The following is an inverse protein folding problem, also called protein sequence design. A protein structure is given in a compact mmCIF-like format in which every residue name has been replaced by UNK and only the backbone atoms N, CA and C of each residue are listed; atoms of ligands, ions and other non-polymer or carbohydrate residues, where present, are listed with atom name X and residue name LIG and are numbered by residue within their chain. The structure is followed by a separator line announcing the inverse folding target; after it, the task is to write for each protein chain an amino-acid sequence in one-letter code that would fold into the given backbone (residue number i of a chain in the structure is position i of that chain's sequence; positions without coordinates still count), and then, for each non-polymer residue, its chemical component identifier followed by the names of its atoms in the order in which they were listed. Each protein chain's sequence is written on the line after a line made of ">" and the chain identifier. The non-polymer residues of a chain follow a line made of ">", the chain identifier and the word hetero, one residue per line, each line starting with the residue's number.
data_IF_591079454692
#
_entry.id   IF_591079454692
#
_cell.length_a   1.000
_cell.length_b   1.000
_cell.length_c   1.000
_cell.angle_alpha   90.00
_cell.angle_beta   90.00
_cell.angle_gamma   90.00
#
_symmetry.space_group_name_H-M   'P 1'
#
loop_
_entity.id
_entity.type
_entity.pdbx_description
1 polymer ?
#
# COMPACT_ATOMS: atom_id res chain seq x y z
N UNK A 1 -36.13 -34.43 32.64
CA UNK A 1 -36.14 -33.71 31.60
C UNK A 1 -35.92 -32.60 31.61
N UNK A 2 -34.51 -32.68 30.92
CA UNK A 2 -33.41 -31.15 30.74
C UNK A 2 -33.53 -31.27 29.20
N UNK A 3 -33.83 -29.79 29.09
CA UNK A 3 -33.75 -29.44 27.28
C UNK A 3 -31.93 -29.04 27.24
N UNK A 4 -31.68 -29.34 26.70
CA UNK A 4 -30.44 -28.92 26.62
C UNK A 4 -29.90 -27.52 25.18
N UNK A 5 -30.27 -26.65 25.15
CA UNK A 5 -30.05 -25.35 24.10
C UNK A 5 -28.60 -25.64 23.59
N UNK A 6 -28.35 -26.09 22.21
CA UNK A 6 -27.44 -25.73 21.62
C UNK A 6 -27.61 -24.33 21.26
N UNK A 7 -26.38 -24.06 21.51
CA UNK A 7 -26.17 -22.33 20.95
C UNK A 7 -25.10 -22.74 19.41
N UNK A 8 -26.49 -22.56 18.67
CA UNK A 8 -25.07 -22.61 17.30
C UNK A 8 -24.29 -21.59 17.20
N UNK A 9 -23.14 -21.38 17.53
CA UNK A 9 -22.46 -20.23 17.06
C UNK A 9 -22.24 -20.28 15.16
N UNK A 10 -23.21 -19.13 14.53
CA UNK A 10 -23.10 -19.14 13.05
C UNK A 10 -21.39 -18.46 12.94
N UNK A 11 -20.78 -19.24 12.19
CA UNK A 11 -19.54 -18.72 11.54
C UNK A 11 -20.34 -17.47 10.39
N UNK A 12 -19.91 -16.43 10.44
CA UNK A 12 -20.00 -15.65 9.73
C UNK A 12 -18.95 -15.66 8.46
N UNK A 13 -20.37 -16.07 7.03
CA UNK A 13 -19.74 -16.55 5.79
C UNK A 13 -18.90 -15.23 5.74
N UNK A 14 -17.56 -15.56 5.64
CA UNK A 14 -16.51 -14.24 4.57
C UNK A 14 -16.88 -14.20 3.23
N UNK A 15 -17.30 -13.02 3.02
CA UNK A 15 -17.83 -12.91 1.98
C UNK A 15 -16.46 -12.53 1.14
N UNK A 16 -16.71 -13.22 -0.24
CA UNK A 16 -15.40 -13.66 -0.71
C UNK A 16 -15.20 -12.54 -1.74
N UNK A 17 -15.84 -11.23 -1.48
CA UNK A 17 -15.45 -10.28 -2.27
C UNK A 17 -13.93 -9.39 -2.17
N UNK A 18 -13.27 -9.19 -3.16
CA UNK A 18 -12.00 -8.64 -3.35
C UNK A 18 -12.56 -7.18 -2.44
N UNK A 19 -11.16 -6.41 -1.79
CA UNK A 19 -11.36 -4.96 -1.21
C UNK A 19 -11.27 -4.21 -1.99
N UNK A 20 -10.52 -4.38 -3.01
CA UNK A 20 -10.17 -3.53 -4.48
C UNK A 20 -10.38 -4.83 -5.96
N UNK A 21 -11.03 -4.01 -6.21
CA UNK A 21 -10.94 -4.76 -7.68
C UNK A 21 -10.80 -3.11 -8.92
N UNK A 22 -10.14 -3.78 -10.04
CA UNK A 22 -9.96 -2.99 -11.19
C UNK A 22 -9.98 -3.84 -12.38
N UNK A 23 -10.82 -3.12 -13.33
CA UNK A 23 -10.94 -3.54 -14.49
C UNK A 23 -10.99 -3.13 -15.59
N UNK A 24 -10.48 -3.30 -16.58
CA UNK A 24 -9.85 -2.36 -18.12
C UNK A 24 -9.07 -1.31 -17.65
N UNK A 25 -8.67 -0.61 -16.82
CA UNK A 25 -8.46 0.10 -16.27
C UNK A 25 -7.40 1.03 -17.10
N UNK A 26 -7.38 2.01 -17.57
CA UNK A 26 -6.48 2.78 -18.93
C UNK A 26 -6.16 3.97 -18.32
N UNK A 27 -4.98 5.13 -18.99
CA UNK A 27 -4.43 5.99 -18.44
C UNK A 27 -3.30 6.64 -19.36
N UNK A 28 -3.52 7.80 -19.91
CA UNK A 28 -2.90 8.65 -20.70
C UNK A 28 -2.25 9.38 -20.38
N UNK A 29 -1.23 10.57 -20.50
CA UNK A 29 -1.03 11.66 -20.30
C UNK A 29 -0.33 12.23 -21.34
N UNK A 30 -1.22 12.65 -22.01
CA UNK A 30 -0.95 13.41 -23.73
C UNK A 30 -1.24 12.30 -24.45
N UNK A 31 -0.42 12.17 -25.39
CA UNK A 31 -0.24 11.21 -26.38
C UNK A 31 0.47 9.79 -25.60
N UNK A 32 0.87 9.99 -24.74
CA UNK A 32 1.39 8.68 -24.36
C UNK A 32 0.53 7.91 -23.11
N UNK A 33 -0.12 6.39 -23.85
CA UNK A 33 -0.78 5.48 -23.03
C UNK A 33 0.01 4.93 -22.25
N UNK A 34 0.11 5.21 -20.94
CA UNK A 34 0.60 4.67 -19.74
C UNK A 34 -0.27 3.34 -19.00
N UNK A 35 -1.63 3.14 -19.23
CA UNK A 35 -1.92 2.26 -18.73
C UNK A 35 -2.74 1.61 -19.43
N UNK A 36 -2.84 0.20 -20.02
CA UNK A 36 -3.46 0.08 -21.04
C UNK A 36 -4.49 -1.00 -20.83
N UNK A 37 -5.37 -0.64 -19.87
CA UNK A 37 -6.11 -2.08 -19.94
C UNK A 37 -5.68 -3.14 -18.48
N UNK A 38 -6.01 -2.76 -17.80
CA UNK A 38 -5.24 -3.23 -16.26
C UNK A 38 -6.64 -3.88 -15.26
N UNK A 39 -6.79 -5.21 -15.34
CA UNK A 39 -6.98 -6.14 -14.72
C UNK A 39 -6.33 -6.32 -13.51
N UNK A 40 -6.99 -6.33 -12.06
CA UNK A 40 -6.71 -6.79 -11.08
C UNK A 40 -7.72 -6.45 -9.82
N UNK A 41 -7.06 -7.35 -8.57
CA UNK A 41 -8.16 -7.61 -7.87
C UNK A 41 -7.36 -7.89 -6.42
N UNK A 42 -7.37 -7.60 -5.03
CA UNK A 42 -6.70 -7.16 -4.04
C UNK A 42 -7.95 -7.82 -2.78
N UNK A 43 -7.72 -8.89 -2.15
CA UNK A 43 -8.25 -9.52 -1.22
C UNK A 43 -7.70 -8.76 0.66
N UNK A 44 -8.83 -8.76 1.45
CA UNK A 44 -8.42 -8.14 2.55
C UNK A 44 -7.23 -9.04 3.41
N UNK A 45 -6.74 -8.28 3.73
CA UNK A 45 -5.69 -9.25 4.66
C UNK A 45 -4.42 -9.94 3.73
N UNK A 46 -4.68 -8.96 2.21
CA UNK A 46 -3.60 -9.66 1.05
C UNK A 46 -2.78 -8.83 0.83
N UNK A 47 -1.26 -9.21 0.65
CA UNK A 47 -0.10 -8.47 0.03
C UNK A 47 0.36 -8.54 -0.96
N UNK A 48 -0.41 -7.71 -1.75
CA UNK A 48 0.24 -7.61 -2.88
C UNK A 48 1.73 -6.77 -3.92
N UNK A 49 2.36 -7.29 -3.86
CA UNK A 49 3.75 -6.91 -4.75
C UNK A 49 3.63 -6.69 -6.18
N UNK A 50 3.80 -5.31 -6.60
CA UNK A 50 3.68 -4.70 -8.18
C UNK A 50 5.57 -4.60 -8.74
N UNK A 51 6.27 -5.60 -9.19
CA UNK A 51 7.44 -5.28 -9.63
C UNK A 51 7.21 -5.33 -11.40
N UNK A 52 8.74 -4.50 -12.27
CA UNK A 52 8.73 -4.19 -13.47
C UNK A 52 9.61 -3.41 -13.54
N UNK A 53 9.85 -2.95 -14.98
CA UNK A 53 10.83 -1.42 -14.94
C UNK A 53 10.52 -0.44 -14.82
N UNK A 54 11.26 0.71 -14.61
CA UNK A 54 11.33 2.05 -14.48
C UNK A 54 9.95 2.01 -15.61
N UNK A 55 8.90 3.03 -15.90
CA UNK A 55 8.28 3.48 -16.73
C UNK A 55 7.54 2.65 -17.18
N UNK A 56 6.98 1.78 -17.01
CA UNK A 56 5.99 0.30 -16.79
C UNK A 56 4.58 0.97 -16.01
N UNK A 57 4.40 2.06 -15.47
CA UNK A 57 3.38 2.45 -15.32
C UNK A 57 2.77 1.80 -13.73
N UNK A 58 3.58 1.18 -12.74
CA UNK A 58 3.30 0.98 -11.59
C UNK A 58 3.26 1.70 -10.37
N UNK A 59 3.75 3.08 -10.61
CA UNK A 59 3.22 4.58 -9.98
C UNK A 59 1.85 4.88 -9.99
N UNK A 60 1.87 4.93 -11.58
CA UNK A 60 0.50 5.42 -12.09
C UNK A 60 -0.63 4.33 -11.93
N UNK A 61 -0.54 3.15 -11.71
CA UNK A 61 -1.68 2.71 -11.69
C UNK A 61 -1.51 2.42 -10.06
N UNK A 62 -0.74 2.66 -8.96
CA UNK A 62 -1.14 2.62 -7.90
C UNK A 62 -1.98 3.60 -7.41
N UNK A 63 -1.32 5.13 -7.98
CA UNK A 63 -2.21 6.60 -7.61
C UNK A 63 -3.83 6.17 -8.32
N UNK A 64 -3.95 5.72 -9.14
CA UNK A 64 -5.37 5.36 -9.80
C UNK A 64 -6.15 4.91 -8.68
N UNK A 65 -5.41 4.17 -7.70
CA UNK A 65 -6.48 3.32 -6.86
C UNK A 65 -7.34 4.11 -5.80
N UNK A 66 -5.91 5.16 -5.48
CA UNK A 66 -6.46 6.07 -4.30
C UNK A 66 -7.41 7.71 -5.22
N UNK A 67 -6.95 7.28 -6.66
CA UNK A 67 -7.66 8.61 -7.28
C UNK A 67 -7.10 10.11 -7.12
N UNK A 68 -5.27 9.62 -6.82
CA UNK A 68 -4.55 10.97 -7.40
C UNK A 68 -4.42 11.08 -8.29
N UNK A 69 -4.77 9.94 -9.07
CA UNK A 69 -4.80 10.15 -10.78
C UNK A 69 -5.89 9.50 -11.27
N UNK A 70 -6.88 10.32 -12.31
CA UNK A 70 -8.44 10.27 -12.53
C UNK A 70 -7.37 9.13 -13.74
N UNK A 71 -8.26 8.02 -13.51
CA UNK A 71 -8.45 7.04 -15.04
C UNK A 71 -8.77 7.83 -16.18
N UNK A 72 -8.46 7.49 -17.44
CA UNK A 72 -9.46 7.66 -18.67
C UNK A 72 -10.84 6.69 -19.37
N UNK A 73 -10.54 5.61 -18.76
CA UNK A 73 -11.10 4.34 -18.76
C UNK A 73 -11.40 3.00 -17.85
N UNK A 74 -12.38 2.49 -17.64
CA UNK A 74 -12.47 0.90 -16.94
C UNK A 74 -12.75 1.52 -15.45
N UNK A 75 -12.59 0.43 -15.09
CA UNK A 75 -13.19 0.47 -13.34
C UNK A 75 -12.77 0.85 -12.58
N UNK A 76 -12.52 1.25 -11.31
CA UNK A 76 -11.90 0.58 -10.23
C UNK A 76 -13.51 0.70 -8.59
N UNK A 77 -13.30 -0.71 -8.08
CA UNK A 77 -13.65 -0.57 -6.83
C UNK A 77 -13.85 -1.15 -5.50
N UNK A 78 -13.87 0.18 -4.79
CA UNK A 78 -13.43 -0.30 -3.17
C UNK A 78 -14.57 -1.15 -2.29
N UNK A 79 -14.54 -2.39 -1.60
CA UNK A 79 -15.25 -3.19 -1.83
C UNK A 79 -16.69 -2.91 -2.96
N UNK A 80 -17.86 -3.31 -3.19
CA UNK A 80 -19.14 -2.54 -3.62
C UNK A 80 -19.00 -1.38 -4.31
N UNK A 81 -18.22 -0.21 -3.53
CA UNK A 81 -18.33 1.04 -4.28
C UNK A 81 -17.78 1.27 -5.43
N UNK A 82 -18.45 1.67 -6.21
CA UNK A 82 -17.49 2.10 -7.97
C UNK A 82 -16.47 3.58 -7.43
N UNK A 83 -15.84 3.66 -7.52
CA UNK A 83 -14.53 4.97 -7.03
C UNK A 83 -14.62 5.92 -8.58
N UNK A 84 -15.03 5.11 -9.63
CA UNK A 84 -14.84 5.98 -11.16
C UNK A 84 -16.27 6.40 -11.33
N UNK A 85 -17.23 6.42 -10.49
CA UNK A 85 -18.57 7.10 -10.89
C UNK A 85 -18.90 8.89 -10.60
N UNK A 86 -19.21 9.44 -11.16
CA UNK A 86 -19.33 10.81 -10.76
C UNK A 86 -19.75 11.28 -9.67
N UNK A 87 -20.37 10.29 -8.78
CA UNK A 87 -20.58 10.97 -7.57
C UNK A 87 -19.63 10.56 -6.13
N UNK A 88 -18.73 9.47 -6.29
CA UNK A 88 -17.53 9.44 -5.30
C UNK A 88 -16.87 9.95 -4.83
N UNK A 89 -17.21 9.76 -3.03
CA UNK A 89 -16.59 10.88 -2.28
C UNK A 89 -15.15 10.43 -2.09
N UNK A 90 -14.57 11.08 -2.22
CA UNK A 90 -13.30 10.99 -2.93
C UNK A 90 -12.29 10.93 -1.67
N UNK A 91 -13.02 11.79 -0.80
CA UNK A 91 -12.21 12.67 0.87
C UNK A 91 -12.74 11.14 1.74
N UNK A 92 -13.59 10.82 1.99
CA UNK A 92 -14.42 9.64 2.71
C UNK A 92 -13.31 8.75 2.10
N UNK A 93 -13.35 7.91 0.65
CA UNK A 93 -12.26 7.06 0.21
C UNK A 93 -10.91 7.01 0.89
N UNK A 94 -10.23 8.44 0.80
CA UNK A 94 -9.01 8.52 0.92
C UNK A 94 -8.90 8.40 2.30
N UNK A 95 -9.78 8.14 3.40
CA UNK A 95 -10.05 8.21 5.10
C UNK A 95 -9.61 6.41 5.11
N UNK A 96 -9.94 5.75 4.39
CA UNK A 96 -10.01 4.35 4.14
C UNK A 96 -8.42 3.45 3.39
N UNK A 97 -8.21 4.09 3.04
CA UNK A 97 -7.04 4.11 2.19
C UNK A 97 -5.67 5.02 2.17
N UNK A 98 -4.53 4.28 3.02
CA UNK A 98 -3.39 4.85 3.63
C UNK A 98 -2.51 5.10 1.94
N UNK A 99 -1.80 5.93 2.15
CA UNK A 99 -0.54 6.04 1.08
C UNK A 99 0.88 6.19 1.78
N UNK A 100 1.50 5.47 0.91
CA UNK A 100 3.20 6.01 1.34
C UNK A 100 3.79 6.03 0.44
N UNK A 101 4.56 7.94 -0.17
CA UNK A 101 5.10 7.65 -1.19
C UNK A 101 6.27 7.43 -1.04
N UNK A 102 7.19 7.65 -2.12
CA UNK A 102 8.48 7.46 -2.50
C UNK A 102 9.05 8.84 -1.32
N UNK A 103 8.83 9.68 -1.70
CA UNK A 103 9.36 11.37 -1.23
C UNK A 103 8.32 11.16 -0.12
N UNK A 104 8.26 10.99 1.01
CA UNK A 104 8.09 11.03 2.68
C UNK A 104 6.67 12.36 2.77
N UNK A 105 7.00 13.54 1.80
CA UNK A 105 5.50 13.98 1.68
C UNK A 105 5.63 14.48 3.51
N UNK A 106 6.13 14.28 4.26
CA UNK A 106 5.80 14.88 5.51
C UNK A 106 5.63 16.61 5.71
N UNK A 107 5.06 17.57 6.82
CA UNK A 107 4.74 18.95 6.64
C UNK A 107 6.07 19.28 7.53
N UNK A 108 7.46 19.66 6.76
CA UNK A 108 8.13 20.27 7.14
C UNK A 108 8.36 21.62 8.17
N UNK A 109 7.01 22.13 8.49
CA UNK A 109 6.52 23.27 9.46
C UNK A 109 5.59 22.55 10.72
N UNK A 110 5.84 21.33 11.05
CA UNK A 110 5.09 20.92 12.29
C UNK A 110 6.32 19.83 12.52
N UNK A 111 5.98 19.29 13.91
CA UNK A 111 6.43 18.09 14.65
C UNK A 111 6.38 16.97 14.01
N UNK A 112 7.09 15.40 14.32
CA UNK A 112 6.59 14.64 14.03
C UNK A 112 5.19 13.99 14.51
N UNK A 113 4.73 14.57 16.18
CA UNK A 113 3.78 14.03 16.65
C UNK A 113 2.30 15.09 15.68
N UNK A 114 2.66 16.06 15.42
CA UNK A 114 1.65 17.29 14.32
C UNK A 114 1.40 16.58 13.36
N UNK A 115 2.28 15.87 12.74
CA UNK A 115 2.15 15.29 11.46
C UNK A 115 1.29 13.88 11.46
N UNK A 116 1.26 13.15 12.46
CA UNK A 116 0.59 11.94 12.54
C UNK A 116 -0.74 12.22 13.17
N UNK A 117 -1.07 13.67 14.20
CA UNK A 117 -2.52 13.89 14.20
C UNK A 117 -3.63 14.74 13.43
N UNK A 118 -2.75 15.27 12.73
CA UNK A 118 -3.30 16.33 11.74
C UNK A 118 -4.74 15.92 10.92
N UNK A 119 -4.51 14.85 10.57
CA UNK A 119 -5.41 14.31 9.56
C UNK A 119 -6.64 13.67 10.41
N UNK A 120 -6.38 12.72 11.76
CA UNK A 120 -7.32 12.37 12.49
C UNK A 120 -8.15 12.91 13.28
N UNK A 121 -7.55 14.52 13.64
CA UNK A 121 -8.30 15.76 13.78
C UNK A 121 -8.94 16.09 13.45
N UNK A 122 -9.10 16.53 11.88
CA UNK A 122 -9.49 17.11 10.90
C UNK A 122 -10.57 16.20 10.41
N UNK A 123 -10.32 15.65 9.86
CA UNK A 123 -11.14 14.23 9.23
C UNK A 123 -11.72 13.39 9.81
N UNK A 124 -11.40 12.58 11.05
CA UNK A 124 -12.14 11.57 11.63
C UNK A 124 -12.56 12.67 12.94
N UNK A 125 -12.74 13.77 12.70
CA UNK A 125 -12.78 14.40 13.99
C UNK A 125 -12.49 14.01 15.42
N UNK A 126 -11.77 13.38 15.78
CA UNK A 126 -10.67 12.94 16.98
C UNK A 126 -10.64 13.63 17.41
N UNK A 127 -11.01 13.97 19.33
CA UNK A 127 -10.29 15.18 19.80
C UNK A 127 -8.80 14.82 20.18
N UNK A 128 -7.84 15.85 20.16
CA UNK A 128 -6.54 16.18 20.27
C UNK A 128 -6.00 14.95 20.95
N UNK A 129 -6.58 14.67 22.21
CA UNK A 129 -5.47 13.93 23.03
C UNK A 129 -5.93 12.23 22.45
N UNK A 130 -7.34 12.04 22.32
CA UNK A 130 -7.38 10.44 21.58
C UNK A 130 -6.33 10.66 20.16
N UNK A 131 -6.53 11.36 19.53
CA UNK A 131 -5.26 11.47 18.08
C UNK A 131 -3.93 11.66 18.67
N UNK A 132 -3.46 12.27 19.56
CA UNK A 132 -1.79 12.00 20.28
C UNK A 132 -1.75 10.35 20.88
N UNK A 133 -2.61 9.65 21.33
CA UNK A 133 -3.02 8.87 21.97
C UNK A 133 -2.71 7.76 20.89
N UNK A 134 -3.48 7.47 19.54
CA UNK A 134 -3.19 6.89 18.39
C UNK A 134 -2.12 6.95 17.91
N UNK A 135 -1.80 8.01 17.64
CA UNK A 135 -0.32 8.44 17.01
C UNK A 135 0.67 8.13 17.30
N UNK A 136 1.25 8.06 19.15
CA UNK A 136 1.83 7.25 20.15
C UNK A 136 1.96 6.05 20.17
N UNK A 137 0.97 5.23 19.92
CA UNK A 137 1.00 3.85 19.62
C UNK A 137 1.35 3.48 18.12
N UNK A 138 1.36 4.06 17.35
CA UNK A 138 1.95 3.84 16.01
C UNK A 138 3.40 4.54 15.74
N UNK A 139 3.68 5.49 15.82
CA UNK A 139 5.25 5.95 16.80
C UNK A 139 5.67 5.15 17.43
N UNK A 140 5.55 4.31 18.52
CA UNK A 140 6.14 3.13 19.04
C UNK A 140 6.34 1.60 17.90
N UNK A 141 5.13 1.59 17.53
CA UNK A 141 5.01 0.47 16.46
C UNK A 141 6.36 0.72 15.70
N UNK A 142 6.74 1.84 15.28
CA UNK A 142 7.71 1.93 14.48
C UNK A 142 8.94 2.26 15.09
N UNK A 143 9.44 2.28 16.20
CA UNK A 143 10.56 2.85 16.82
C UNK A 143 10.86 4.19 17.23
N UNK A 144 9.70 5.00 17.23
CA UNK A 144 10.25 6.49 16.87
C UNK A 144 9.44 7.49 18.07
N UNK A 145 8.59 6.48 18.70
CA UNK A 145 8.18 7.14 20.44
C UNK A 145 9.65 8.67 20.77
N UNK A 146 10.24 8.37 20.95
CA UNK A 146 11.36 9.60 21.50
C UNK A 146 11.06 10.28 20.39
N UNK A 147 10.75 10.14 18.99
CA UNK A 147 11.43 11.29 18.20
C UNK A 147 9.49 12.18 17.74
N UNK A 148 8.80 12.13 19.03
CA UNK A 148 7.17 12.53 19.13
C UNK A 148 7.54 14.07 18.62
N UNK A 149 8.34 14.71 19.20
CA UNK A 149 8.33 15.99 19.82
C UNK A 149 9.65 16.68 18.50
N UNK A 150 9.72 16.09 17.93
CA UNK A 150 11.32 16.28 17.19
C UNK A 150 10.44 16.81 15.94
N UNK A 151 11.40 17.94 15.16
CA UNK A 151 11.34 18.27 13.91
C UNK A 151 11.55 17.46 12.83
N UNK A 152 10.74 17.62 11.79
CA UNK A 152 11.28 16.79 10.84
C UNK A 152 12.09 16.92 9.98
N UNK A 153 12.43 18.04 9.80
CA UNK A 153 14.00 18.40 9.33
C UNK A 153 15.57 17.74 10.06
N UNK A 154 15.42 17.63 10.91
CA UNK A 154 16.28 16.76 12.21
C UNK A 154 16.37 15.34 12.06
N UNK A 155 15.45 14.38 11.08
CA UNK A 155 15.46 12.82 10.94
C UNK A 155 15.74 12.30 10.00
N UNK A 156 16.66 11.38 10.26
CA UNK A 156 17.10 10.67 8.77
C UNK A 156 16.16 10.40 7.61
N UNK A 157 16.34 9.76 6.57
CA UNK A 157 15.47 9.67 5.67
C UNK A 157 14.78 7.95 6.18
N UNK A 158 15.13 7.31 6.26
CA UNK A 158 14.35 6.29 7.10
C UNK A 158 13.34 6.74 8.22
N UNK A 159 13.93 7.53 8.74
CA UNK A 159 13.28 7.73 10.43
C UNK A 159 12.13 8.37 9.41
N UNK A 160 12.03 9.70 8.28
CA UNK A 160 10.61 10.21 8.14
C UNK A 160 9.90 9.42 7.06
N UNK A 161 10.52 8.13 6.57
CA UNK A 161 10.08 7.15 6.00
C UNK A 161 8.70 6.29 6.91
N UNK A 162 9.53 6.17 8.19
CA UNK A 162 8.70 5.23 9.11
C UNK A 162 7.36 6.24 9.65
N UNK A 163 7.76 7.73 9.94
CA UNK A 163 7.21 8.58 10.12
C UNK A 163 5.61 8.71 9.50
N UNK A 164 6.14 8.72 8.02
CA UNK A 164 4.88 8.76 7.11
C UNK A 164 4.27 7.45 6.81
N UNK A 165 5.16 6.31 7.50
CA UNK A 165 3.74 4.99 7.72
C UNK A 165 2.82 5.78 8.78
N UNK A 166 3.61 5.61 10.10
CA UNK A 166 2.56 6.29 11.06
C UNK A 166 1.79 7.08 10.70
N UNK A 167 1.99 7.80 10.70
CA UNK A 167 0.94 8.87 9.97
C UNK A 167 -0.03 8.25 9.06
N UNK A 168 -0.09 7.60 8.14
CA UNK A 168 -0.73 6.54 7.01
C UNK A 168 -1.86 5.85 8.22
N UNK A 169 -1.32 4.91 9.07
CA UNK A 169 -1.89 4.27 9.92
C UNK A 169 -2.77 4.99 11.02
N UNK A 170 -2.78 6.15 11.42
CA UNK A 170 -3.41 7.07 12.45
C UNK A 170 -4.61 6.73 11.90
N UNK A 171 -4.96 6.90 10.56
CA UNK A 171 -5.90 7.06 10.07
C UNK A 171 -7.02 5.88 9.97
N UNK A 172 -6.20 4.79 10.16
CA UNK A 172 -7.17 3.26 10.87
C UNK A 172 -7.51 2.69 9.40
N UNK A 173 -6.53 2.73 8.23
CA UNK A 173 -7.23 2.67 7.20
C UNK A 173 -7.09 0.79 6.62
N UNK A 174 -8.32 0.47 5.77
CA UNK A 174 -8.21 -0.70 5.70
C UNK A 174 -7.32 -1.85 4.33
N UNK A 175 -6.55 -0.62 3.92
CA UNK A 175 -5.26 -1.39 2.96
C UNK A 175 -4.19 -0.07 2.95
N UNK A 176 -3.31 -0.07 2.75
CA UNK A 176 -1.58 0.23 2.67
C UNK A 176 -1.42 0.16 1.20
N UNK A 177 -1.08 1.53 0.61
CA UNK A 177 -0.75 1.73 -0.71
C UNK A 177 1.14 2.13 -0.70
N UNK A 178 1.73 1.50 -1.07
CA UNK A 178 3.81 1.99 -0.82
C UNK A 178 3.76 2.52 -2.24
N UNK A 179 4.53 3.31 -2.86
CA UNK A 179 4.66 3.76 -3.97
C UNK A 179 6.30 3.68 -3.40
N UNK A 180 7.21 2.96 -4.18
CA UNK A 180 8.38 2.50 -4.09
C UNK A 180 9.02 3.34 -2.82
N UNK A 181 8.72 2.90 -1.53
CA UNK A 181 9.31 3.19 -0.45
C UNK A 181 10.19 3.57 0.08
N UNK A 182 10.87 3.37 -0.38
CA UNK A 182 12.79 2.50 0.25
C UNK A 182 13.73 3.39 -0.66
N UNK A 183 13.28 3.39 -2.12
CA UNK A 183 14.08 3.89 -3.41
C UNK A 183 15.02 5.58 -3.08
N UNK A 184 14.17 6.66 -2.05
CA UNK A 184 14.69 7.33 -1.68
C UNK A 184 15.42 7.38 -0.89
N UNK A 185 16.25 6.09 0.42
CA UNK A 185 16.72 5.97 1.02
C UNK A 185 18.15 5.35 0.68
N UNK A 186 18.95 5.84 2.08
CA UNK A 186 20.61 4.69 1.70
C UNK A 186 20.23 3.34 1.76
N UNK A 187 21.22 2.54 1.34
CA UNK A 187 20.88 1.06 1.24
C UNK A 187 21.32 0.23 2.70
N UNK A 188 22.12 0.84 3.78
CA UNK A 188 21.90 0.67 4.85
C UNK A 188 20.51 0.91 6.00
N UNK A 189 19.91 1.97 5.69
CA UNK A 189 18.72 2.08 6.08
C UNK A 189 17.53 1.62 5.87
N UNK A 190 17.37 0.53 4.38
CA UNK A 190 16.22 0.22 4.03
C UNK A 190 15.69 -1.28 4.51
N UNK A 191 16.37 -1.65 5.21
CA UNK A 191 16.05 -2.80 6.49
C UNK A 191 15.47 -2.19 7.55
N UNK A 192 15.15 -1.43 7.91
CA UNK A 192 14.44 -0.80 9.04
C UNK A 192 12.76 -0.59 8.83
N UNK A 193 12.76 -0.29 7.37
CA UNK A 193 11.71 -0.10 6.60
C UNK A 193 11.12 -0.94 6.21
N UNK A 194 11.55 -1.87 5.64
CA UNK A 194 11.31 -3.21 4.72
C UNK A 194 10.74 -4.07 6.36
N UNK A 195 11.37 -3.86 7.66
CA UNK A 195 11.16 -4.67 9.06
C UNK A 195 9.51 -4.27 9.81
N UNK A 196 9.39 -2.62 9.13
CA UNK A 196 8.12 -2.01 9.85
C UNK A 196 7.25 -2.48 8.70
N UNK A 197 7.00 -2.78 7.11
CA UNK A 197 6.39 -3.28 6.25
C UNK A 197 6.32 -4.68 6.41
N UNK A 198 7.13 -5.86 6.55
CA UNK A 198 6.77 -6.93 7.10
C UNK A 198 6.13 -7.21 8.69
N UNK A 199 6.22 -6.34 9.56
CA UNK A 199 5.18 -6.62 10.84
C UNK A 199 3.83 -6.18 10.16
N UNK A 200 3.64 -4.77 9.70
CA UNK A 200 2.40 -4.69 8.93
C UNK A 200 1.81 -5.98 8.35
N UNK A 201 2.36 -6.93 7.40
CA UNK A 201 1.85 -7.66 6.91
C UNK A 201 2.01 -8.89 7.84
N UNK A 202 2.79 -9.22 8.78
CA UNK A 202 2.10 -10.22 9.78
C UNK A 202 1.00 -9.82 10.58
N UNK A 203 1.04 -8.61 11.01
CA UNK A 203 -0.52 -8.00 11.34
C UNK A 203 -1.84 -8.51 10.64
N UNK A 204 -1.74 -8.50 9.27
CA UNK A 204 -2.78 -8.74 8.75
C UNK A 204 -3.28 -7.48 7.62
N UNK A 205 -2.22 -6.18 7.32
CA UNK A 205 -3.10 -5.29 6.75
C UNK A 205 -2.95 -5.83 5.50
N UNK A 206 -3.80 -5.48 4.84
CA UNK A 206 -3.70 -5.30 3.03
C UNK A 206 -2.82 -4.26 3.03
N UNK A 207 -2.11 -5.12 1.62
CA UNK A 207 -1.05 -3.84 0.69
C UNK A 207 -1.25 -4.22 -0.60
N UNK A 208 -0.96 -2.65 -1.28
CA UNK A 208 -0.21 -2.82 -2.77
C UNK A 208 0.90 -2.13 -2.68
N UNK A 209 1.90 -2.83 -2.76
CA UNK A 209 3.59 -2.25 -2.77
C UNK A 209 4.00 -2.31 -4.06
N UNK A 210 4.40 -1.22 -4.89
CA UNK A 210 4.88 -1.14 -5.75
C UNK A 210 6.79 -0.96 -5.01
N UNK A 211 7.74 -2.26 -5.69
CA UNK A 211 9.00 -1.73 -4.90
C UNK A 211 10.18 -2.18 -6.03
N UNK A 212 11.13 -2.01 -5.72
CA UNK A 212 12.66 -2.81 -6.37
C UNK A 212 12.96 -3.89 -5.42
N UNK A 213 12.86 -3.87 -4.23
CA UNK A 213 12.88 -5.16 -3.47
C UNK A 213 13.03 -6.30 -3.37
N UNK A 214 13.35 -7.09 -4.68
CA UNK A 214 12.84 -8.26 -4.35
C UNK A 214 13.10 -9.45 -3.74
N UNK A 215 13.82 -9.33 -2.82
CA UNK A 215 14.02 -10.40 -1.58
C UNK A 215 12.56 -9.78 -0.65
N UNK A 216 12.08 -8.90 -0.74
CA UNK A 216 10.72 -8.58 0.16
C UNK A 216 9.33 -9.12 -0.56
N UNK A 217 9.53 -8.63 -1.95
CA UNK A 217 8.43 -9.19 -2.68
C UNK A 217 8.42 -10.87 -2.83
N UNK A 218 9.59 -11.17 -2.53
CA UNK A 218 9.50 -13.11 -2.73
C UNK A 218 9.15 -13.38 -1.42
N UNK A 219 9.63 -12.68 0.04
CA UNK A 219 9.41 -13.81 1.29
C UNK A 219 7.98 -12.67 2.12
N UNK A 220 7.27 -11.66 1.50
CA UNK A 220 6.40 -11.09 2.19
C UNK A 220 4.92 -10.95 1.41
N UNK A 221 5.33 -11.51 -0.01
CA UNK A 221 4.19 -11.12 -0.62
C UNK A 221 3.06 -12.25 -0.99
N UNK A 222 1.96 -12.16 -0.94
CA UNK A 222 1.11 -13.32 -1.42
C UNK A 222 0.38 -13.47 -2.40
N UNK A 223 1.04 -12.48 -3.33
CA UNK A 223 0.96 -12.33 -4.49
C UNK A 223 1.87 -11.36 -5.69
N UNK A 224 2.69 -11.38 -6.35
CA UNK A 224 3.38 -10.97 -7.24
C UNK A 224 3.07 -10.16 -8.86
N UNK A 225 2.80 -9.23 -8.88
CA UNK A 225 2.14 -9.10 -10.42
C UNK A 225 3.50 -8.10 -11.28
N UNK A 226 4.04 -8.74 -12.00
CA UNK A 226 5.09 -8.30 -12.94
C UNK A 226 4.20 -7.27 -14.04
N UNK A 227 4.37 -6.16 -14.10
CA UNK A 227 4.11 -4.56 -15.16
C UNK A 227 5.25 -4.33 -15.95
N UNK A 228 5.00 -4.60 -17.40
CA UNK A 228 5.63 -4.53 -18.48
C UNK A 228 4.98 -3.20 -19.62
N UNK A 229 5.34 -2.11 -20.06
CA UNK A 229 4.52 -1.13 -21.07
C UNK A 229 2.81 -0.83 -20.83
N UNK A 230 2.68 -1.09 -19.52
CA UNK A 230 1.26 -0.92 -19.40
C UNK A 230 0.07 -1.47 -18.89
N UNK A 231 0.99 -3.07 -19.11
CA UNK A 231 0.19 -4.09 -18.99
C UNK A 231 0.71 -4.65 -18.03
N UNK A 232 -0.58 -6.02 -17.25
CA UNK A 232 0.12 -6.75 -16.20
C UNK A 232 0.43 -8.40 -16.75
N UNK A 233 1.63 -8.68 -16.87
CA UNK A 233 2.35 -9.88 -17.85
C UNK A 233 1.99 -10.63 -16.94
N UNK A 234 2.31 -11.22 -15.47
CA UNK A 234 2.21 -11.75 -15.03
C UNK A 234 1.91 -12.02 -13.80
N UNK A 235 0.87 -12.93 -13.14
CA UNK A 235 0.24 -12.59 -11.72
C UNK A 235 0.31 -13.91 -10.91
N UNK A 236 1.26 -14.25 -10.45
CA UNK A 236 1.45 -15.30 -9.29
C UNK A 236 1.97 -15.43 -8.05
N UNK A 237 1.92 -16.34 -7.38
CA UNK A 237 2.57 -16.41 -6.12
C UNK A 237 3.95 -16.28 -6.60
N UNK A 238 4.91 -15.64 -5.43
CA UNK A 238 5.84 -15.71 -5.51
C UNK A 238 7.05 -16.75 -5.42
N UNK A 239 6.32 -17.53 -5.02
CA UNK A 239 7.81 -19.32 -5.54
C UNK A 239 7.54 -19.57 -7.05
N UNK A 240 6.27 -19.18 -7.53
CA UNK A 240 5.63 -19.45 -8.87
C UNK A 240 7.05 -18.16 -9.85
N UNK A 241 6.48 -17.20 -9.72
CA UNK A 241 6.57 -16.15 -10.30
C UNK A 241 8.46 -16.18 -10.37
N UNK A 242 9.27 -16.29 -8.85
CA UNK A 242 10.28 -15.81 -9.01
C UNK A 242 11.40 -17.67 -9.33
N UNK A 243 10.78 -18.03 -9.50
CA UNK A 243 11.21 -20.00 -9.67
C UNK A 243 10.68 -20.16 -10.85
N UNK A 244 9.67 -20.00 -11.34
CA UNK A 244 9.15 -20.37 -12.89
C UNK A 244 8.75 -19.50 -14.06
N UNK A 245 8.83 -18.35 -13.82
CA UNK A 245 8.24 -17.56 -14.78
C UNK A 245 7.97 -17.75 -15.89
N UNK A 246 6.72 -17.44 -16.14
CA UNK A 246 6.29 -18.09 -17.79
C UNK A 246 6.29 -17.19 -18.72
N UNK A 247 6.09 -15.68 -18.79
CA UNK A 247 6.61 -15.12 -19.60
C UNK A 247 8.34 -14.74 -19.96
N UNK A 248 8.61 -14.86 -21.40
CA UNK A 248 10.01 -14.41 -21.66
C UNK A 248 10.59 -12.81 -20.79
N UNK A 249 9.83 -11.98 -21.09
CA UNK A 249 9.91 -10.82 -20.21
C UNK A 249 10.08 -10.83 -19.28
N UNK A 250 9.30 -11.32 -18.26
CA UNK A 250 9.45 -11.16 -16.69
C UNK A 250 10.84 -12.19 -16.43
N UNK A 251 11.17 -13.25 -17.11
CA UNK A 251 12.69 -14.19 -17.12
C UNK A 251 13.84 -12.94 -17.34
N UNK A 252 13.93 -12.12 -18.09
CA UNK A 252 14.69 -11.34 -18.89
C UNK A 252 15.21 -10.02 -17.60
N UNK A 253 13.63 -9.75 -16.99
CA UNK A 253 13.76 -8.65 -15.74
C UNK A 253 14.10 -9.53 -14.48
N UNK A 254 14.09 -10.45 -14.18
CA UNK A 254 14.40 -11.22 -12.99
C UNK A 254 16.22 -11.72 -12.80
N UNK A 255 16.22 -12.20 -14.20
CA UNK A 255 17.48 -12.32 -14.22
C UNK A 255 18.71 -11.51 -14.28
N UNK A 256 18.22 -10.31 -14.13
CA UNK A 256 18.91 -9.22 -13.44
C UNK A 256 19.44 -8.71 -12.08
N UNK A 257 18.36 -9.76 -11.98
CA UNK A 257 18.62 -9.51 -9.85
C UNK A 257 18.93 -10.86 -9.51
N UNK A 258 18.99 -11.79 -10.02
CA UNK A 258 19.23 -13.06 -9.50
C UNK A 258 20.99 -13.58 -9.90
N UNK A 259 21.62 -12.68 -10.66
CA UNK A 259 22.71 -13.00 -11.38
C UNK A 259 23.77 -11.94 -10.03
N UNK A 260 23.28 -11.30 -9.10
CA UNK A 260 23.64 -10.47 -8.37
C UNK A 260 23.62 -11.36 -6.94
N UNK A 261 24.32 -12.50 -7.33
CA UNK A 261 24.37 -13.16 -5.34
C UNK A 261 25.49 -14.47 -5.87
#
# INVERSE_FOLDING_TARGET
>A
MADTATTGTAAAAQTNEPLIRVEGLRKSFGSLEVLKGIDLSVNPGEVVTIIGASGSGKSTFLRCLNLLETPDAGQIWFHSQDLTAERCNINKLREDIGMVFQGFNLFNNMDVLDNCTLAPVTLKKMSKAEAEKVAMEHLTSVGLEKFAHAAVGRLSGGQKQRVAIARALCMNPQIMLFDEPTSALDPEIVGEVLEVMRKLAADGMTMVVVTHEMAFARTVSDRVVFMDKGVVLEDAAPAELFGNPKHQRTREFLSRYLEDK
#
